data_IF_331843390701
#
_entry.id   IF_331843390701
#
_cell.length_a   1.000
_cell.length_b   1.000
_cell.length_c   1.000
_cell.angle_alpha   90.00
_cell.angle_beta   90.00
_cell.angle_gamma   90.00
#
_symmetry.space_group_name_H-M   'P 1'
#
loop_
_entity.id
_entity.type
_entity.pdbx_description
1 polymer ?
#
# COMPACT_ATOMS: atom_id res chain seq x y z
N UNK A 1 -6.86 -36.17 -6.30
CA UNK A 1 -5.94 -35.06 -5.98
C UNK A 1 -6.43 -33.88 -5.57
N UNK A 2 -5.99 -33.92 -4.54
CA UNK A 2 -6.25 -32.19 -3.60
C UNK A 2 -5.76 -31.34 -4.55
N UNK A 3 -6.21 -30.73 -5.24
CA UNK A 3 -6.13 -29.28 -6.05
C UNK A 3 -5.21 -28.63 -5.29
N UNK A 4 -3.58 -28.13 -5.80
CA UNK A 4 -2.77 -27.78 -5.23
C UNK A 4 -3.19 -26.11 -5.30
N UNK A 5 -2.99 -25.35 -3.81
CA UNK A 5 -3.83 -24.11 -4.08
C UNK A 5 -3.18 -22.92 -4.56
N UNK A 6 -3.48 -22.25 -5.46
CA UNK A 6 -2.53 -20.90 -5.77
C UNK A 6 -1.61 -20.23 -5.27
N UNK A 7 -0.48 -20.02 -5.60
CA UNK A 7 0.55 -19.62 -4.63
C UNK A 7 0.95 -18.31 -6.03
N UNK A 8 1.22 -17.12 -4.43
CA UNK A 8 1.90 -15.94 -5.28
C UNK A 8 2.98 -16.00 -5.92
N UNK A 9 3.48 -15.65 -7.04
CA UNK A 9 4.75 -15.80 -6.52
C UNK A 9 5.88 -14.68 -6.25
N UNK A 10 7.00 -14.50 -5.99
CA UNK A 10 7.94 -13.99 -5.25
C UNK A 10 7.54 -12.39 -5.47
N UNK A 11 8.01 -12.36 -7.30
CA UNK A 11 7.61 -10.72 -7.83
C UNK A 11 6.46 -10.20 -6.98
N UNK A 12 5.27 -10.78 -7.21
CA UNK A 12 4.00 -10.83 -6.53
C UNK A 12 3.83 -10.31 -5.03
N UNK A 13 4.70 -11.06 -4.50
CA UNK A 13 4.99 -10.81 -2.83
C UNK A 13 5.53 -9.81 -2.24
N UNK A 14 6.57 -9.16 -3.23
CA UNK A 14 7.60 -8.04 -3.16
C UNK A 14 6.99 -6.80 -3.55
N UNK A 15 6.01 -6.78 -4.49
CA UNK A 15 5.25 -5.71 -5.24
C UNK A 15 4.01 -4.97 -4.33
N UNK A 16 2.96 -6.67 -3.84
CA UNK A 16 2.54 -6.32 -2.48
C UNK A 16 2.86 -6.15 -1.20
N UNK A 17 4.03 -6.02 -0.32
CA UNK A 17 4.92 -5.61 0.38
C UNK A 17 4.95 -3.80 0.13
N UNK A 18 5.34 -3.58 -1.11
CA UNK A 18 5.67 -2.18 -1.39
C UNK A 18 4.09 -1.37 -1.49
N UNK A 19 3.19 -1.79 -2.09
CA UNK A 19 1.69 -0.95 -2.16
C UNK A 19 1.39 -0.90 -0.48
N UNK A 20 1.69 -1.99 0.12
CA UNK A 20 0.99 -1.81 1.65
C UNK A 20 1.83 -0.97 2.13
N UNK A 21 3.11 -0.85 2.49
CA UNK A 21 3.89 0.22 2.94
C UNK A 21 3.37 1.81 2.65
N UNK A 22 2.82 1.76 1.11
CA UNK A 22 2.37 3.21 0.43
C UNK A 22 1.23 3.01 1.34
N UNK A 23 -0.11 2.35 1.43
CA UNK A 23 -1.12 2.39 2.06
C UNK A 23 -0.84 2.57 3.28
N UNK A 24 -0.19 2.13 4.03
CA UNK A 24 0.73 2.15 5.60
C UNK A 24 0.42 3.46 6.00
N UNK A 25 1.40 4.43 5.29
CA UNK A 25 2.20 5.72 5.18
C UNK A 25 1.03 6.91 5.06
N UNK A 26 0.37 6.37 4.41
CA UNK A 26 -0.91 7.18 3.70
C UNK A 26 -2.15 7.43 4.50
N UNK A 27 -2.02 6.08 5.90
CA UNK A 27 -2.72 5.81 6.81
C UNK A 27 -2.28 6.24 8.75
N UNK A 28 -0.73 6.56 8.52
CA UNK A 28 -0.24 7.08 9.52
C UNK A 28 -0.92 8.39 10.34
N UNK A 29 -1.15 9.45 9.92
CA UNK A 29 -1.92 10.45 11.09
C UNK A 29 -3.25 10.00 11.34
N UNK A 30 -4.22 9.29 10.37
CA UNK A 30 -5.45 8.38 10.93
C UNK A 30 -4.98 7.51 12.09
N UNK A 31 -3.74 6.73 11.72
CA UNK A 31 -3.42 5.88 12.88
C UNK A 31 -3.37 6.14 14.24
N UNK A 32 -2.41 7.36 13.84
CA UNK A 32 -1.93 8.19 15.21
C UNK A 32 -2.67 8.48 15.83
N UNK A 33 -4.20 9.24 15.58
CA UNK A 33 -5.46 9.45 15.88
C UNK A 33 -6.40 8.47 17.07
N UNK A 34 -6.58 7.51 15.50
CA UNK A 34 -7.61 6.88 16.16
C UNK A 34 -6.99 5.05 16.33
N UNK A 35 -5.95 4.42 15.77
CA UNK A 35 -5.83 3.19 16.08
C UNK A 35 -4.61 3.04 17.32
N UNK A 36 -4.80 1.96 17.52
CA UNK A 36 -3.41 1.68 18.71
C UNK A 36 -2.23 0.79 17.63
N UNK A 37 -1.05 0.97 17.96
CA UNK A 37 -0.19 0.13 17.71
C UNK A 37 -0.31 -1.34 17.20
N UNK A 38 -1.23 -2.28 18.36
CA UNK A 38 -1.96 -3.69 18.66
C UNK A 38 -2.45 -3.79 17.40
N UNK A 39 -3.54 -2.94 17.14
CA UNK A 39 -4.28 -3.02 15.88
C UNK A 39 -3.87 -2.91 14.59
N UNK A 40 -3.12 -1.86 14.34
CA UNK A 40 -2.28 -1.68 13.39
C UNK A 40 -1.00 -3.18 12.96
N UNK A 41 -0.35 -3.53 14.34
CA UNK A 41 0.09 -4.86 13.93
C UNK A 41 -1.24 -5.81 12.92
N UNK A 42 -2.40 -5.66 13.58
CA UNK A 42 -3.48 -6.85 12.78
C UNK A 42 -3.72 -6.16 11.59
N UNK A 43 -3.86 -5.15 11.06
CA UNK A 43 -4.30 -4.51 9.94
C UNK A 43 -3.01 -5.11 8.97
N UNK A 44 -2.27 -4.19 8.94
CA UNK A 44 -0.96 -4.29 8.47
C UNK A 44 -0.88 -5.83 7.36
N UNK A 45 -1.22 -7.48 8.19
CA UNK A 45 -1.06 -8.33 7.21
C UNK A 45 -2.45 -8.32 6.33
N UNK A 46 -3.95 -7.81 6.73
CA UNK A 46 -4.87 -8.13 6.31
C UNK A 46 -4.26 -6.84 5.19
N UNK A 47 -4.10 -5.82 5.22
CA UNK A 47 -4.42 -5.13 3.98
C UNK A 47 -3.11 -5.62 2.96
N UNK A 48 -2.16 -6.00 3.23
CA UNK A 48 -0.96 -6.79 2.67
C UNK A 48 -1.53 -7.80 1.66
N UNK A 49 -2.33 -9.29 2.61
CA UNK A 49 -2.82 -10.25 1.60
C UNK A 49 -3.96 -9.40 1.24
N UNK A 50 -4.46 -8.66 1.34
CA UNK A 50 -5.40 -8.46 0.04
C UNK A 50 -4.40 -7.81 -1.29
N UNK A 51 -3.92 -6.71 -0.64
CA UNK A 51 -2.87 -6.35 -1.89
C UNK A 51 -2.34 -7.41 -3.24
N UNK A 52 -2.09 -8.63 -2.07
CA UNK A 52 -1.11 -9.66 -2.99
C UNK A 52 -2.23 -10.57 -3.59
N UNK A 53 -3.74 -10.38 -2.81
CA UNK A 53 -4.45 -11.08 -3.74
C UNK A 53 -5.18 -10.33 -4.72
N UNK A 54 -5.04 -9.17 -4.81
CA UNK A 54 -5.47 -8.40 -5.95
C UNK A 54 -4.58 -8.18 -7.41
N UNK A 55 -3.56 -8.06 -7.09
CA UNK A 55 -2.46 -8.29 -7.79
C UNK A 55 -2.12 -9.66 -8.36
N UNK A 56 -2.09 -10.74 -7.82
CA UNK A 56 -2.38 -11.92 -8.54
C UNK A 56 -3.32 -12.09 -9.17
N UNK A 57 -4.40 -11.72 -9.10
CA UNK A 57 -5.73 -11.70 -9.83
C UNK A 57 -5.55 -11.21 -11.05
N UNK A 58 -4.87 -9.74 -11.02
CA UNK A 58 -4.77 -8.63 -12.13
C UNK A 58 -3.86 -9.76 -13.10
N UNK A 59 -2.44 -10.39 -12.63
CA UNK A 59 -1.32 -11.15 -13.34
C UNK A 59 -2.39 -12.01 -14.05
N UNK A 60 -3.43 -13.07 -13.20
CA UNK A 60 -3.21 -14.34 -13.85
C UNK A 60 -5.57 -14.53 -14.14
N UNK A 61 -5.22 -12.86 -14.79
CA UNK A 61 -6.69 -12.32 -15.47
C UNK A 61 -7.80 -13.32 -16.66
N UNK A 62 -6.36 -14.02 -17.20
CA UNK A 62 -7.00 -15.00 -18.23
C UNK A 62 -7.88 -15.88 -17.91
N UNK A 63 -7.67 -16.27 -16.79
CA UNK A 63 -8.36 -17.52 -16.01
C UNK A 63 -9.68 -17.25 -15.44
N UNK A 64 -10.74 -18.00 -16.66
CA UNK A 64 -12.07 -17.60 -15.76
C UNK A 64 -12.63 -17.19 -14.56
N UNK A 65 -11.72 -18.64 -13.89
CA UNK A 65 -12.18 -18.41 -12.23
C UNK A 65 -11.67 -17.31 -11.86
N UNK A 66 -10.31 -16.46 -11.97
CA UNK A 66 -9.78 -15.48 -11.35
C UNK A 66 -10.50 -14.40 -11.66
N UNK A 67 -10.81 -14.17 -13.32
CA UNK A 67 -11.82 -13.73 -13.76
C UNK A 67 -13.18 -12.76 -13.30
N UNK A 68 -13.71 -14.35 -12.87
CA UNK A 68 -15.02 -14.19 -11.60
C UNK A 68 -15.20 -13.70 -10.45
N UNK A 69 -13.74 -13.87 -10.29
CA UNK A 69 -13.61 -13.35 -8.20
C UNK A 69 -13.10 -11.80 -8.66
N UNK A 70 -13.02 -11.16 -9.74
CA UNK A 70 -11.93 -9.97 -9.74
C UNK A 70 -13.90 -9.28 -10.20
N UNK A 71 -14.29 -9.85 -11.05
CA UNK A 71 -15.63 -9.02 -11.39
C UNK A 71 -16.38 -8.90 -10.05
N UNK A 72 -16.44 -9.94 -9.62
CA UNK A 72 -17.51 -9.93 -8.54
C UNK A 72 -16.82 -8.98 -7.29
N UNK A 73 -15.58 -8.41 -7.11
CA UNK A 73 -15.21 -7.68 -6.48
C UNK A 73 -15.15 -6.05 -7.16
N UNK A 74 -15.19 -6.01 -7.89
CA UNK A 74 -15.91 -4.93 -9.30
C UNK A 74 -17.48 -4.42 -8.49
N UNK A 75 -18.01 -5.59 -8.80
CA UNK A 75 -19.52 -5.12 -8.42
C UNK A 75 -19.83 -4.62 -7.08
N UNK A 76 -18.70 -4.45 -5.92
CA UNK A 76 -19.02 -3.98 -4.66
C UNK A 76 -18.16 -2.88 -4.26
N UNK A 77 -17.95 -2.09 -5.13
CA UNK A 77 -17.15 -1.17 -5.47
C UNK A 77 -18.40 0.05 -5.31
N UNK A 78 -18.79 0.84 -3.71
CA UNK A 78 -19.47 1.82 -4.20
C UNK A 78 -19.88 2.55 -4.84
N UNK A 79 -21.28 2.96 -5.21
CA UNK A 79 -20.90 4.13 -6.32
C UNK A 79 -20.59 5.57 -5.82
N UNK A 80 -20.64 5.50 -4.39
CA UNK A 80 -20.50 6.67 -3.76
C UNK A 80 -19.00 6.67 -3.20
N UNK A 81 -18.24 5.84 -3.38
CA UNK A 81 -16.77 6.03 -3.49
C UNK A 81 -16.30 7.08 -4.63
N UNK A 82 -15.79 8.21 -3.71
CA UNK A 82 -14.91 9.08 -4.70
C UNK A 82 -13.78 8.68 -5.36
N UNK A 83 -12.83 9.29 -6.96
CA UNK A 83 -12.35 8.74 -8.07
C UNK A 83 -10.77 8.76 -6.85
N UNK A 84 -9.89 7.59 -7.14
CA UNK A 84 -8.51 8.01 -6.46
C UNK A 84 -7.30 8.87 -7.22
N UNK A 85 -6.76 9.41 -6.27
CA UNK A 85 -5.86 10.80 -6.20
C UNK A 85 -4.90 10.35 -5.83
N UNK A 86 -3.64 10.65 -6.32
CA UNK A 86 -2.53 10.65 -6.23
C UNK A 86 -1.85 11.23 -4.88
N UNK A 87 -1.20 10.87 -3.89
CA UNK A 87 -0.85 11.05 -2.47
C UNK A 87 -0.17 12.40 -2.70
N UNK A 88 -0.73 13.11 -1.88
CA UNK A 88 0.36 15.02 -1.84
C UNK A 88 1.93 14.55 -1.87
N UNK A 89 2.58 13.38 -0.42
CA UNK A 89 3.31 13.33 -0.65
C UNK A 89 4.47 13.02 -1.31
N UNK A 90 3.61 12.06 -2.47
CA UNK A 90 4.59 11.39 -4.25
C UNK A 90 4.46 12.67 -5.35
N UNK A 91 2.87 13.67 -5.13
CA UNK A 91 3.04 14.90 -6.19
C UNK A 91 4.15 15.72 -5.38
N UNK A 92 4.39 15.96 -4.19
CA UNK A 92 5.06 16.85 -4.01
C UNK A 92 6.72 16.47 -3.95
N UNK A 93 7.07 14.72 -4.44
CA UNK A 93 8.80 14.53 -4.43
C UNK A 93 8.79 14.75 -5.89
N UNK A 94 8.05 14.62 -6.48
CA UNK A 94 8.21 14.61 -8.27
C UNK A 94 8.39 16.34 -8.58
N UNK A 95 8.21 17.14 -7.94
CA UNK A 95 8.36 18.67 -8.37
C UNK A 95 9.04 19.12 -7.68
N UNK A 96 9.46 18.77 -6.28
CA UNK A 96 10.90 18.91 -6.31
C UNK A 96 12.16 19.33 -6.88
N UNK A 97 12.92 20.08 -6.47
CA UNK A 97 14.39 20.42 -6.96
C UNK A 97 15.56 19.81 -6.57
N UNK A 98 16.48 19.04 -7.33
CA UNK A 98 17.23 18.16 -6.43
C UNK A 98 18.07 19.23 -5.86
N UNK A 99 17.78 20.83 -5.79
CA UNK A 99 18.21 21.42 -4.25
C UNK A 99 17.19 21.45 -3.29
N UNK A 100 16.34 21.39 -3.48
CA UNK A 100 15.12 21.03 -2.73
C UNK A 100 15.07 19.97 -1.80
N UNK A 101 15.29 18.82 -2.52
CA UNK A 101 16.04 17.52 -2.20
C UNK A 101 17.25 17.50 -0.89
N UNK A 102 17.96 18.34 -1.90
CA UNK A 102 19.05 18.59 -0.97
C UNK A 102 18.68 18.91 0.71
N UNK A 103 17.97 19.76 0.61
CA UNK A 103 18.08 20.69 1.71
C UNK A 103 16.73 20.04 2.71
N UNK A 104 15.88 19.51 2.32
CA UNK A 104 14.68 18.54 3.03
C UNK A 104 15.90 16.89 3.87
N UNK A 105 16.64 16.64 2.76
CA UNK A 105 17.30 15.36 3.40
C UNK A 105 18.51 16.06 4.95
N UNK A 106 19.28 17.74 4.77
CA UNK A 106 19.69 18.29 5.30
C UNK A 106 18.81 18.22 6.63
N UNK A 107 17.73 19.08 6.76
CA UNK A 107 16.67 19.09 7.81
C UNK A 107 16.38 17.57 8.55
N UNK A 108 16.28 17.23 7.47
CA UNK A 108 15.87 15.45 8.24
C UNK A 108 17.61 14.84 9.26
N UNK A 109 18.32 15.25 8.45
CA UNK A 109 19.42 14.58 9.28
C UNK A 109 19.94 15.52 10.45
N UNK A 110 20.06 16.68 10.50
CA UNK A 110 19.55 17.64 11.63
C UNK A 110 18.63 17.36 12.54
N UNK A 111 17.70 17.14 12.40
CA UNK A 111 16.63 16.86 13.45
C UNK A 111 16.60 15.23 13.89
N UNK A 112 17.53 14.58 13.21
CA UNK A 112 18.14 12.64 13.84
C UNK A 112 19.86 13.29 14.58
N UNK A 113 20.27 14.42 14.36
CA UNK A 113 20.76 14.81 14.95
C UNK A 113 21.01 15.09 16.52
N UNK A 114 19.76 15.86 16.89
CA UNK A 114 19.73 16.24 18.17
C UNK A 114 19.31 15.10 19.19
N UNK A 115 19.71 15.07 20.08
CA UNK A 115 20.09 13.83 20.97
C UNK A 115 18.51 14.24 22.00
N UNK A 116 17.60 13.13 21.95
CA UNK A 116 16.51 13.68 22.75
C UNK A 116 16.53 13.10 24.25
N UNK A 117 16.22 14.61 24.62
CA UNK A 117 16.49 14.17 25.76
C UNK A 117 15.76 13.73 26.83
#
# INVERSE_FOLDING_TARGET
>A
MAKKKPQATAHQQEVAKLFAMVVRNAMEDFHAEHLSDALMKELNPIIRNAICTAFHMIENFDDTKVREYGMFQKMLIPDYWEEPELLDEYVMHLTMTKKDLAAEAKKINEAFKKPTS
#
